data_IF_972566871864
#
_entry.id   IF_972566871864
#
_cell.length_a   1.000
_cell.length_b   1.000
_cell.length_c   1.000
_cell.angle_alpha   90.00
_cell.angle_beta   90.00
_cell.angle_gamma   90.00
#
_symmetry.space_group_name_H-M   'P 1'
#
loop_
_entity.id
_entity.type
_entity.pdbx_description
1 polymer ?
#
# COMPACT_ATOMS: atom_id res chain seq x y z
N UNK A 1 26.48 -57.27 -21.85
CA UNK A 1 26.31 -57.01 -20.41
C UNK A 1 26.32 -55.62 -20.12
N UNK A 2 25.31 -55.01 -20.49
CA UNK A 2 24.20 -54.37 -20.25
C UNK A 2 24.57 -53.47 -19.12
N UNK A 3 24.16 -51.83 -19.70
CA UNK A 3 24.30 -50.80 -19.27
C UNK A 3 23.01 -50.58 -18.05
N UNK A 4 23.05 -50.39 -16.86
CA UNK A 4 22.24 -50.01 -15.63
C UNK A 4 22.05 -48.85 -15.36
N UNK A 5 21.32 -47.66 -16.25
CA UNK A 5 20.38 -46.61 -15.98
C UNK A 5 19.72 -47.13 -14.66
N UNK A 6 19.45 -46.33 -13.98
CA UNK A 6 18.79 -46.03 -12.71
C UNK A 6 19.36 -44.65 -11.85
N UNK A 7 18.57 -43.56 -12.37
CA UNK A 7 16.98 -43.13 -11.97
C UNK A 7 17.24 -42.14 -10.99
N UNK A 8 17.12 -41.06 -10.89
CA UNK A 8 17.24 -40.12 -10.18
C UNK A 8 15.76 -39.91 -9.20
N UNK A 9 15.42 -39.85 -8.02
CA UNK A 9 14.09 -39.67 -7.62
C UNK A 9 13.89 -38.33 -8.31
N UNK A 10 12.52 -37.85 -8.96
CA UNK A 10 12.00 -36.76 -9.23
C UNK A 10 11.78 -36.18 -7.98
N UNK A 11 12.33 -34.87 -7.88
CA UNK A 11 11.08 -33.93 -6.54
C UNK A 11 10.17 -33.53 -6.99
N UNK A 12 8.91 -34.28 -6.51
CA UNK A 12 6.94 -33.69 -6.38
C UNK A 12 7.60 -32.21 -5.83
N UNK A 13 7.47 -31.23 -6.27
CA UNK A 13 7.30 -30.01 -5.53
C UNK A 13 5.86 -29.81 -5.35
N UNK A 14 5.23 -29.69 -4.02
CA UNK A 14 4.12 -29.26 -4.44
C UNK A 14 3.48 -27.95 -5.27
N UNK A 15 2.67 -28.67 -6.58
CA UNK A 15 1.87 -26.92 -6.61
C UNK A 15 1.30 -26.34 -6.30
N UNK A 16 1.28 -24.89 -6.16
CA UNK A 16 0.37 -23.84 -5.56
C UNK A 16 0.82 -22.86 -4.24
N UNK A 17 1.66 -22.47 -4.46
CA UNK A 17 2.34 -21.20 -3.93
C UNK A 17 3.14 -20.58 -5.25
N UNK A 18 2.28 -19.29 -5.90
CA UNK A 18 2.77 -18.16 -6.33
C UNK A 18 3.33 -17.25 -5.48
N UNK A 19 4.92 -17.55 -5.73
CA UNK A 19 5.67 -16.47 -4.81
C UNK A 19 6.05 -15.63 -5.20
N UNK A 20 4.90 -14.73 -5.01
CA UNK A 20 4.75 -13.25 -6.15
C UNK A 20 5.71 -12.67 -5.34
N UNK A 21 6.88 -12.58 -5.45
CA UNK A 21 8.10 -11.54 -5.30
C UNK A 21 7.39 -10.15 -5.26
N UNK A 22 7.71 -9.73 -4.06
CA UNK A 22 7.50 -8.50 -3.54
C UNK A 22 8.10 -7.00 -4.12
N UNK A 23 7.50 -5.89 -4.75
CA UNK A 23 7.43 -5.33 -5.73
C UNK A 23 9.42 -4.77 -5.70
N UNK A 24 10.13 -5.38 -6.23
CA UNK A 24 11.48 -5.13 -5.93
C UNK A 24 11.90 -3.57 -7.06
N UNK A 25 10.92 -3.63 -7.46
CA UNK A 25 11.10 -1.47 -8.19
C UNK A 25 9.79 -1.04 -8.15
N UNK A 26 10.53 0.29 -7.92
CA UNK A 26 8.97 1.32 -7.39
C UNK A 26 7.64 1.28 -8.36
N UNK A 27 6.44 2.02 -7.66
CA UNK A 27 5.61 2.16 -8.57
C UNK A 27 5.50 1.93 -10.24
N UNK A 28 5.40 0.37 -10.88
CA UNK A 28 5.59 0.33 -11.95
C UNK A 28 4.27 1.06 -13.02
N UNK A 29 3.68 2.01 -12.69
CA UNK A 29 2.52 2.56 -13.07
C UNK A 29 1.68 3.74 -11.84
N UNK A 30 1.17 4.40 -12.61
CA UNK A 30 0.38 5.49 -11.76
C UNK A 30 -0.38 4.90 -10.66
N UNK A 31 -0.59 5.03 -9.16
CA UNK A 31 -1.11 4.43 -8.18
C UNK A 31 -2.41 5.06 -8.65
N UNK A 32 -3.39 4.06 -8.74
CA UNK A 32 -4.98 3.75 -9.03
C UNK A 32 -5.79 3.98 -7.78
N UNK A 33 -4.99 3.02 -6.88
CA UNK A 33 -6.20 3.25 -5.11
C UNK A 33 -5.16 3.44 -3.95
N UNK A 34 -5.61 3.55 -2.66
CA UNK A 34 -5.40 3.78 -1.59
C UNK A 34 -6.42 3.04 -0.71
N UNK A 35 -5.47 1.57 -0.02
CA UNK A 35 -6.30 1.54 1.10
C UNK A 35 -6.00 1.97 2.44
N UNK A 36 -6.71 2.00 3.70
CA UNK A 36 -6.98 2.49 4.62
C UNK A 36 -6.99 1.77 5.51
N UNK A 37 -6.08 1.84 7.10
CA UNK A 37 -6.42 1.08 8.13
C UNK A 37 -7.44 2.56 8.51
N UNK A 38 -8.36 1.59 9.81
CA UNK A 38 -9.57 2.68 9.97
C UNK A 38 -8.82 3.55 11.80
N UNK A 39 -8.37 2.17 12.40
CA UNK A 39 -8.34 3.12 13.88
C UNK A 39 -6.86 2.87 13.92
N UNK A 40 -6.68 4.61 14.11
CA UNK A 40 -5.04 4.96 13.92
C UNK A 40 -4.66 5.57 12.93
N UNK A 41 -5.31 5.58 11.78
CA UNK A 41 -5.46 6.13 10.36
C UNK A 41 -6.14 7.07 9.98
N UNK A 42 -7.96 6.66 10.36
CA UNK A 42 -8.71 7.46 9.64
C UNK A 42 -9.05 8.73 11.03
N UNK A 43 -9.23 7.50 12.01
CA UNK A 43 -9.75 8.02 13.54
C UNK A 43 -8.85 7.87 14.41
N UNK A 44 -8.60 8.26 15.76
CA UNK A 44 -8.11 8.20 16.73
C UNK A 44 -8.54 6.14 17.17
N UNK A 45 -7.28 5.32 17.19
CA UNK A 45 -7.08 4.63 17.65
C UNK A 45 -7.15 4.60 19.22
N UNK A 46 -8.52 3.69 19.91
CA UNK A 46 -8.63 3.53 21.17
C UNK A 46 -8.52 2.13 22.33
N UNK A 47 -7.99 1.52 22.94
CA UNK A 47 -7.73 0.95 23.23
C UNK A 47 -9.16 -0.40 23.89
N UNK A 48 -10.41 0.50 23.96
CA UNK A 48 -11.73 0.00 24.37
C UNK A 48 -12.91 -0.02 22.96
N UNK A 49 -11.60 -0.27 22.23
CA UNK A 49 -12.62 0.18 20.54
C UNK A 49 -13.53 1.13 20.45
N UNK A 50 -13.48 1.55 19.28
CA UNK A 50 -14.72 2.45 18.90
C UNK A 50 -15.98 1.14 18.24
N UNK A 51 -16.88 1.36 19.40
CA UNK A 51 -18.11 0.65 19.15
C UNK A 51 -19.48 1.53 18.91
N UNK A 52 -19.36 2.80 18.81
CA UNK A 52 -20.60 3.40 19.07
C UNK A 52 -19.99 4.89 17.36
N UNK A 53 -21.32 5.35 17.02
CA UNK A 53 -20.74 6.26 16.06
C UNK A 53 -19.99 7.82 17.02
N UNK A 54 -20.31 8.18 17.87
CA UNK A 54 -20.15 8.98 18.77
C UNK A 54 -18.70 8.63 19.43
N UNK A 55 -18.19 8.13 19.16
CA UNK A 55 -17.11 7.56 19.88
C UNK A 55 -15.80 8.13 18.25
N UNK A 56 -16.56 8.21 16.93
CA UNK A 56 -15.70 8.04 16.26
C UNK A 56 -14.83 9.90 16.44
N UNK A 57 -13.67 9.84 15.83
CA UNK A 57 -13.16 11.09 16.47
C UNK A 57 -11.81 10.85 14.82
N UNK A 58 -12.30 11.95 14.14
CA UNK A 58 -11.33 11.89 12.85
C UNK A 58 -9.98 12.19 13.45
N UNK A 59 -8.91 11.64 13.07
CA UNK A 59 -7.59 12.45 13.34
C UNK A 59 -7.01 13.76 12.23
N UNK A 60 -6.74 14.30 12.80
CA UNK A 60 -5.63 15.83 12.27
C UNK A 60 -6.22 15.65 10.77
N UNK A 61 -6.54 16.43 9.89
CA UNK A 61 -6.50 16.13 8.73
C UNK A 61 -6.16 14.88 7.69
N UNK A 62 -7.06 13.94 8.68
CA UNK A 62 -7.27 12.65 7.96
C UNK A 62 -8.35 13.12 6.44
N UNK A 63 -9.14 13.56 7.20
CA UNK A 63 -10.74 13.77 6.16
C UNK A 63 -10.04 15.05 5.51
N UNK A 64 -9.72 15.82 4.73
CA UNK A 64 -9.15 16.78 3.83
C UNK A 64 -8.27 15.69 3.50
N UNK A 65 -6.69 14.48 3.89
CA UNK A 65 -6.31 13.51 3.12
C UNK A 65 -6.89 12.84 2.60
N UNK A 66 -8.17 12.48 2.68
CA UNK A 66 -9.15 11.36 1.60
C UNK A 66 -9.57 12.25 0.82
N UNK A 67 -9.78 13.47 0.94
CA UNK A 67 -10.57 14.49 -0.06
C UNK A 67 -9.20 14.97 -1.58
N UNK A 68 -8.20 14.79 -0.54
CA UNK A 68 -7.11 15.40 -1.77
C UNK A 68 -6.49 13.95 -2.74
N UNK A 69 -6.32 13.09 -1.64
CA UNK A 69 -6.37 11.51 -2.70
C UNK A 69 -7.58 10.89 -3.62
N UNK A 70 -9.16 11.94 -3.47
CA UNK A 70 -9.46 11.49 -4.31
C UNK A 70 -9.86 12.55 -5.46
N UNK A 71 -9.48 13.51 -5.21
CA UNK A 71 -8.64 15.03 -6.26
C UNK A 71 -7.72 14.40 -7.17
N UNK A 72 -6.85 13.40 -6.43
CA UNK A 72 -5.89 13.20 -7.66
C UNK A 72 -6.51 11.77 -8.13
N UNK A 73 -7.82 11.43 -8.62
CA UNK A 73 -8.20 10.20 -9.17
C UNK A 73 -7.93 9.11 -8.23
N UNK A 74 -7.41 8.77 -7.06
CA UNK A 74 -7.77 7.38 -6.50
C UNK A 74 -8.62 6.98 -6.05
N UNK A 75 -8.83 5.68 -6.50
CA UNK A 75 -9.81 5.24 -5.58
C UNK A 75 -9.27 4.57 -3.93
N UNK A 76 -10.40 4.86 -2.82
CA UNK A 76 -10.35 4.79 -1.76
C UNK A 76 -10.82 3.73 -0.95
N UNK A 77 -10.26 2.32 -0.11
CA UNK A 77 -11.20 1.29 0.37
C UNK A 77 -10.70 1.56 1.73
N UNK A 78 -11.42 1.08 2.72
CA UNK A 78 -10.86 0.93 4.08
C UNK A 78 -10.86 -0.49 4.41
N UNK A 79 -10.00 -0.86 5.12
CA UNK A 79 -9.14 -2.36 5.24
C UNK A 79 -9.48 -2.34 6.71
N UNK A 80 -10.62 -2.94 7.64
CA UNK A 80 -9.74 -2.74 9.28
C UNK A 80 -10.37 -4.53 9.76
N UNK A 81 -9.65 -4.42 10.89
CA UNK A 81 -9.72 -5.51 12.13
C UNK A 81 -10.46 -5.24 12.95
N UNK A 82 -11.87 -5.90 12.83
CA UNK A 82 -13.16 -5.49 13.81
C UNK A 82 -13.24 -6.38 14.99
N UNK A 83 -11.96 -7.02 15.53
CA UNK A 83 -12.04 -8.01 16.39
C UNK A 83 -13.63 -7.76 17.28
N UNK A 84 -13.98 -6.52 17.71
CA UNK A 84 -14.79 -6.21 18.82
C UNK A 84 -16.45 -6.91 18.35
N UNK A 85 -16.71 -7.35 17.22
CA UNK A 85 -17.38 -8.42 16.79
C UNK A 85 -17.23 -9.65 17.34
N UNK A 86 -16.41 -10.62 17.13
CA UNK A 86 -16.00 -11.45 17.43
C UNK A 86 -15.74 -11.88 19.01
N UNK A 87 -15.38 -10.33 19.28
CA UNK A 87 -15.72 -11.14 21.18
C UNK A 87 -17.11 -10.42 21.56
N UNK A 88 -18.25 -10.05 20.88
CA UNK A 88 -19.73 -9.68 21.36
C UNK A 88 -19.84 -8.61 22.20
N UNK A 89 -18.68 -7.72 21.72
CA UNK A 89 -18.71 -6.00 21.94
C UNK A 89 -19.34 -5.52 21.35
N UNK A 90 -19.63 -5.20 19.65
CA UNK A 90 -19.96 -5.06 18.68
C UNK A 90 -21.01 -5.62 17.60
N UNK A 91 -22.11 -5.32 17.20
CA UNK A 91 -22.63 -6.13 16.10
C UNK A 91 -22.39 -5.66 14.92
N UNK A 92 -22.46 -6.11 13.89
CA UNK A 92 -22.53 -6.26 12.45
C UNK A 92 -23.23 -4.82 11.88
N UNK A 93 -24.73 -4.68 12.62
CA UNK A 93 -25.30 -3.49 12.49
C UNK A 93 -24.57 -2.16 12.90
N UNK A 94 -24.14 -2.26 14.67
CA UNK A 94 -23.59 -1.14 15.12
C UNK A 94 -22.27 -0.70 14.40
N UNK A 95 -21.76 -1.71 13.93
CA UNK A 95 -20.09 -1.80 13.11
C UNK A 95 -21.21 -1.06 11.58
N UNK A 96 -22.11 -1.39 10.71
CA UNK A 96 -22.58 -0.65 9.75
C UNK A 96 -22.47 0.76 10.00
N UNK A 97 -23.11 1.42 11.25
CA UNK A 97 -23.78 2.74 12.03
C UNK A 97 -22.31 3.61 12.14
N UNK A 98 -21.39 2.83 12.43
CA UNK A 98 -20.25 3.50 12.42
C UNK A 98 -19.40 4.02 11.22
N UNK A 99 -19.42 3.18 10.06
CA UNK A 99 -18.57 3.23 8.86
C UNK A 99 -19.92 3.97 8.13
N UNK A 100 -21.28 4.40 8.14
CA UNK A 100 -22.13 5.17 7.54
C UNK A 100 -21.68 6.59 8.26
N UNK A 101 -21.64 6.71 9.29
CA UNK A 101 -21.27 8.34 9.91
C UNK A 101 -19.84 8.38 9.40
N UNK A 102 -19.00 7.89 9.37
CA UNK A 102 -17.44 7.99 8.49
C UNK A 102 -18.11 8.47 6.99
N UNK A 103 -18.39 7.22 6.20
CA UNK A 103 -19.01 7.83 5.25
C UNK A 103 -19.87 9.05 4.79
N UNK A 104 -20.83 9.32 5.88
CA UNK A 104 -21.37 10.92 5.59
C UNK A 104 -20.55 11.99 5.33
N UNK A 105 -19.23 12.09 6.55
CA UNK A 105 -18.40 13.15 6.66
C UNK A 105 -17.34 13.24 5.91
N UNK A 106 -17.10 12.07 5.06
CA UNK A 106 -16.35 12.20 3.28
C UNK A 106 -17.10 12.30 2.39
N UNK A 107 -18.43 12.35 2.66
CA UNK A 107 -19.31 12.92 1.45
C UNK A 107 -19.42 13.99 1.70
N UNK A 108 -19.58 14.85 2.66
CA UNK A 108 -19.71 16.48 2.98
C UNK A 108 -18.31 16.78 2.45
N UNK A 109 -17.54 16.53 2.12
CA UNK A 109 -16.08 16.81 1.47
C UNK A 109 -15.96 16.01 0.02
N UNK A 110 -16.74 15.75 -0.44
CA UNK A 110 -16.85 15.57 -2.04
C UNK A 110 -16.50 14.07 -1.85
N UNK A 111 -15.95 13.44 -1.29
CA UNK A 111 -15.37 12.09 -1.25
C UNK A 111 -16.58 11.08 -1.34
N UNK A 112 -15.96 9.97 -2.41
CA UNK A 112 -17.24 9.24 -2.86
C UNK A 112 -17.05 8.08 -1.18
N UNK A 113 -18.28 7.51 -1.33
CA UNK A 113 -18.20 5.84 0.27
C UNK A 113 -17.04 5.22 -0.71
N UNK A 114 -15.93 4.88 0.28
CA UNK A 114 -15.35 4.07 -0.18
C UNK A 114 -15.51 2.85 -0.49
N UNK A 115 -14.45 1.55 -0.59
CA UNK A 115 -14.93 0.17 -0.70
C UNK A 115 -14.92 0.51 1.21
N UNK A 116 -15.75 -0.63 2.35
CA UNK A 116 -15.54 -0.76 3.11
C UNK A 116 -15.04 -2.35 3.18
N UNK A 117 -14.28 -2.97 3.82
CA UNK A 117 -13.96 -4.48 4.23
C UNK A 117 -13.40 -4.32 5.52
N UNK A 118 -14.17 -5.55 6.16
CA UNK A 118 -13.44 -5.64 7.99
C UNK A 118 -13.49 -7.35 8.00
N UNK A 119 -12.91 -7.63 8.51
CA UNK A 119 -12.38 -8.90 9.67
C UNK A 119 -12.83 -8.61 10.77
N UNK A 120 -14.34 -9.68 11.09
CA UNK A 120 -15.29 -9.48 12.11
C UNK A 120 -14.59 -10.38 13.43
N UNK A 121 -13.34 -11.33 13.28
CA UNK A 121 -12.84 -12.46 13.67
C UNK A 121 -12.26 -11.81 14.87
N UNK A 122 -12.02 -12.97 16.37
CA UNK A 122 -11.43 -12.07 17.18
C UNK A 122 -9.94 -12.32 16.72
N UNK A 123 -9.28 -11.96 17.42
CA UNK A 123 -7.41 -12.03 17.31
C UNK A 123 -7.12 -13.42 17.30
N UNK A 124 -7.76 -14.24 18.04
CA UNK A 124 -6.67 -15.56 18.12
C UNK A 124 -7.08 -16.54 16.92
N UNK A 125 -8.28 -16.13 16.00
CA UNK A 125 -9.18 -16.41 15.14
C UNK A 125 -7.88 -16.52 13.66
N UNK A 126 -7.77 -18.21 13.31
CA UNK A 126 -7.37 -18.64 11.49
C UNK A 126 -8.12 -18.28 10.85
N UNK A 127 -8.45 -16.95 10.62
CA UNK A 127 -9.42 -16.75 9.14
C UNK A 127 -8.38 -16.07 7.95
N UNK A 128 -8.52 -16.15 6.95
CA UNK A 128 -7.66 -15.77 5.72
C UNK A 128 -7.89 -13.64 5.84
N UNK A 129 -8.89 -13.53 6.28
CA UNK A 129 -8.74 -12.24 6.25
C UNK A 129 -7.92 -11.24 7.25
N UNK A 130 -8.19 -11.53 8.42
CA UNK A 130 -7.23 -10.92 9.75
C UNK A 130 -5.83 -10.12 9.16
N UNK A 131 -6.00 -8.99 9.12
CA UNK A 131 -4.54 -8.88 8.65
C UNK A 131 -3.51 -9.17 10.00
N UNK A 132 -2.62 -10.03 9.89
CA UNK A 132 -1.38 -9.41 8.69
C UNK A 132 -1.62 -10.64 7.25
N UNK A 133 -2.92 -11.35 7.53
CA UNK A 133 -3.14 -11.63 5.95
C UNK A 133 -3.55 -11.19 5.21
N UNK A 134 -3.80 -11.53 3.52
CA UNK A 134 -4.14 -10.66 2.74
C UNK A 134 -5.21 -10.42 2.61
N UNK A 135 -5.98 -11.04 2.94
CA UNK A 135 -7.44 -11.18 2.35
C UNK A 135 -8.22 -10.03 2.24
N UNK A 136 -8.16 -9.49 3.53
CA UNK A 136 -9.15 -7.93 3.16
C UNK A 136 -8.23 -7.29 2.20
N UNK A 137 -7.25 -7.56 1.85
CA UNK A 137 -6.66 -6.27 0.86
C UNK A 137 -6.89 -6.76 -0.91
N UNK A 138 -7.13 -8.40 -0.81
CA UNK A 138 -7.11 -8.57 -1.86
C UNK A 138 -9.13 -8.66 -2.00
N UNK A 139 -9.59 -8.82 -1.21
CA UNK A 139 -10.81 -8.55 -1.36
C UNK A 139 -11.14 -6.72 -1.89
N UNK A 140 -10.04 -6.11 -1.16
CA UNK A 140 -10.57 -4.67 -1.94
C UNK A 140 -10.03 -4.46 -3.10
N UNK A 141 -8.81 -5.31 -3.84
CA UNK A 141 -8.42 -4.99 -4.93
C UNK A 141 -8.74 -5.75 -5.55
N UNK A 142 -9.60 -6.49 -6.02
CA UNK A 142 -10.76 -6.91 -6.76
C UNK A 142 -12.22 -6.36 -6.85
N UNK A 143 -12.86 -5.98 -5.71
CA UNK A 143 -13.80 -5.08 -5.22
C UNK A 143 -13.33 -3.48 -6.61
N UNK A 144 -12.14 -2.89 -6.10
CA UNK A 144 -12.01 -2.19 -6.79
C UNK A 144 -11.32 -1.94 -8.17
N UNK A 145 -11.54 -3.39 -8.73
CA UNK A 145 -10.46 -3.57 -9.81
C UNK A 145 -9.03 -2.23 -10.09
N UNK A 146 -8.35 -2.92 -9.39
CA UNK A 146 -7.20 -2.56 -9.16
C UNK A 146 -5.99 -3.57 -8.98
N UNK A 147 -4.68 -3.39 -9.80
CA UNK A 147 -4.04 -4.32 -9.62
C UNK A 147 -2.90 -3.93 -7.87
N UNK A 148 -2.07 -4.93 -7.09
CA UNK A 148 -1.39 -4.74 -6.17
C UNK A 148 -0.42 -3.76 -6.25
N UNK A 149 0.40 -3.83 -7.68
CA UNK A 149 1.54 -2.76 -8.22
C UNK A 149 1.52 -1.23 -7.88
N UNK A 150 -0.06 -1.55 -8.29
CA UNK A 150 -0.77 0.37 -8.72
C UNK A 150 -1.90 0.99 -7.28
N UNK A 151 -1.27 0.16 -5.78
CA UNK A 151 -2.09 0.29 -4.50
C UNK A 151 -1.11 0.36 -3.69
N UNK A 152 -1.20 1.16 -2.91
CA UNK A 152 -0.81 1.64 -1.81
C UNK A 152 -1.58 1.71 -0.21
N UNK A 153 -1.14 0.64 0.50
CA UNK A 153 -1.44 0.41 1.74
C UNK A 153 -1.01 1.73 2.81
N UNK A 154 -2.20 2.40 3.54
CA UNK A 154 -1.43 2.69 4.70
C UNK A 154 -2.25 2.40 6.13
N UNK A 155 -1.49 2.21 7.07
CA UNK A 155 -1.53 1.35 7.99
C UNK A 155 -0.79 2.06 9.18
N UNK A 156 -1.13 1.91 10.67
CA UNK A 156 -0.70 2.19 11.57
C UNK A 156 0.06 1.05 12.63
N UNK A 157 -0.03 0.30 12.16
CA UNK A 157 0.42 -1.20 12.54
C UNK A 157 1.17 -1.94 11.77
N UNK A 158 2.15 -2.95 12.60
CA UNK A 158 3.22 -3.97 11.41
C UNK A 158 2.31 -4.78 10.72
N UNK A 159 1.07 -5.17 10.91
CA UNK A 159 0.28 -6.27 10.70
C UNK A 159 -0.23 -5.45 9.03
N UNK A 160 -0.57 -4.09 8.61
CA UNK A 160 -0.96 -3.89 7.59
C UNK A 160 0.07 -4.08 6.74
N UNK A 161 1.67 -3.44 7.81
CA UNK A 161 2.78 -3.46 6.16
C UNK A 161 2.57 -5.13 5.99
N UNK A 162 2.87 -6.31 6.87
CA UNK A 162 2.96 -7.46 6.53
C UNK A 162 1.78 -7.88 5.32
N UNK A 163 0.68 -7.54 5.16
CA UNK A 163 -0.53 -7.47 4.74
C UNK A 163 -0.52 -7.13 3.16
N UNK A 164 0.13 -5.62 3.36
CA UNK A 164 0.27 -5.36 2.07
C UNK A 164 1.72 -6.01 1.37
N UNK A 165 2.61 -6.42 2.14
CA UNK A 165 3.89 -7.28 1.38
C UNK A 165 3.32 -8.73 0.87
N UNK A 166 2.00 -9.36 1.67
CA UNK A 166 1.44 -10.94 1.50
C UNK A 166 0.32 -10.68 0.22
N UNK A 167 0.02 -9.16 -0.11
CA UNK A 167 -0.57 -9.16 -1.13
C UNK A 167 -0.03 -8.55 -2.56
N UNK A 168 1.14 -8.17 -2.14
CA UNK A 168 2.04 -7.65 -3.46
C UNK A 168 1.87 -5.82 -3.41
N UNK A 169 1.32 -5.09 -2.53
CA UNK A 169 0.72 -4.08 -2.63
C UNK A 169 1.73 -3.18 -2.00
N UNK A 170 2.17 -1.73 -2.21
CA UNK A 170 3.30 -0.63 -1.94
C UNK A 170 2.62 -0.47 -0.03
N UNK A 171 3.42 -0.17 0.68
CA UNK A 171 2.55 0.44 2.09
C UNK A 171 3.37 1.83 2.47
N UNK A 172 2.85 1.84 3.11
CA UNK A 172 3.54 3.59 4.19
C UNK A 172 2.85 3.51 5.52
N UNK A 173 3.57 3.66 6.38
CA UNK A 173 3.31 3.54 7.58
C UNK A 173 3.00 5.39 8.31
N UNK A 174 1.91 5.20 9.09
CA UNK A 174 1.49 6.25 9.92
C UNK A 174 2.07 6.24 11.51
N UNK A 175 2.26 7.12 12.27
CA UNK A 175 2.88 7.16 13.50
C UNK A 175 1.50 7.29 14.09
N UNK A 176 0.34 7.97 13.78
CA UNK A 176 -0.98 8.64 14.25
C UNK A 176 -1.75 7.56 15.08
N UNK A 177 -1.12 6.56 15.44
CA UNK A 177 -1.65 5.37 16.25
C UNK A 177 -0.66 4.81 17.27
N UNK A 178 -0.81 3.29 16.84
CA UNK A 178 -0.34 2.15 17.75
C UNK A 178 1.35 2.50 17.64
N UNK A 179 1.63 3.49 17.10
CA UNK A 179 3.29 4.20 17.10
C UNK A 179 4.38 2.70 17.15
N UNK A 180 5.54 3.56 16.70
CA UNK A 180 6.91 2.95 16.51
C UNK A 180 6.98 2.47 15.08
N UNK A 181 8.17 2.65 14.22
CA UNK A 181 8.03 1.99 12.81
C UNK A 181 8.42 0.56 12.83
N UNK A 182 7.71 0.03 11.99
CA UNK A 182 7.11 -1.57 11.69
C UNK A 182 9.04 -1.71 11.39
N UNK A 183 9.20 -3.08 11.69
CA UNK A 183 10.36 -4.11 11.15
C UNK A 183 9.76 -3.41 9.27
N UNK A 184 11.35 -3.17 9.30
CA UNK A 184 11.71 -3.70 7.49
C UNK A 184 10.54 -4.33 6.64
N UNK A 185 9.30 -4.13 5.78
CA UNK A 185 8.78 -5.14 5.20
C UNK A 185 9.20 -4.53 3.82
N UNK A 186 9.36 -5.43 2.78
CA UNK A 186 9.46 -5.24 1.28
C UNK A 186 8.17 -4.83 0.75
N UNK A 187 8.59 -3.59 0.34
CA UNK A 187 7.82 -2.93 -0.76
C UNK A 187 6.74 -1.61 0.90
N UNK A 188 7.32 -2.09 1.34
CA UNK A 188 7.10 -0.73 2.76
C UNK A 188 7.35 0.30 2.61
N UNK A 189 7.06 1.55 1.53
CA UNK A 189 8.10 3.47 1.56
C UNK A 189 8.63 4.12 2.76
N UNK A 190 8.10 3.65 3.77
CA UNK A 190 8.83 4.07 5.01
C UNK A 190 7.99 4.66 6.05
N UNK A 191 7.99 5.46 6.85
CA UNK A 191 7.19 5.76 7.67
C UNK A 191 6.36 7.36 8.26
N UNK A 192 5.83 8.15 8.24
CA UNK A 192 4.99 9.52 7.67
C UNK A 192 4.40 9.35 9.51
N UNK A 193 4.57 11.15 9.82
CA UNK A 193 3.28 11.16 11.29
C UNK A 193 2.41 10.73 11.19
N UNK A 194 1.54 11.11 9.88
CA UNK A 194 0.07 10.79 9.75
C UNK A 194 -0.31 10.55 8.37
N UNK A 195 -1.86 10.24 7.68
CA UNK A 195 -2.63 10.15 6.44
C UNK A 195 -2.22 11.48 5.85
N UNK A 196 -2.36 12.88 6.98
CA UNK A 196 -2.03 13.99 5.69
C UNK A 196 -0.69 14.09 4.92
N UNK A 197 0.24 13.75 6.06
CA UNK A 197 1.67 13.55 4.97
C UNK A 197 1.76 12.82 3.99
N UNK A 198 0.86 11.46 4.61
CA UNK A 198 0.52 10.30 3.73
C UNK A 198 0.30 10.82 1.99
N UNK A 199 -0.94 11.84 2.53
CA UNK A 199 -1.26 12.11 1.04
C UNK A 199 -0.60 13.11 0.42
N UNK A 200 0.47 13.68 1.44
CA UNK A 200 1.11 14.85 0.93
C UNK A 200 2.48 14.02 -0.15
N UNK A 201 2.95 13.08 0.49
CA UNK A 201 4.15 12.11 -0.28
C UNK A 201 3.41 11.90 -1.73
N UNK A 202 2.23 11.02 -1.71
CA UNK A 202 1.34 10.35 -2.74
C UNK A 202 1.13 11.63 -3.99
N UNK A 203 0.55 12.81 -3.69
CA UNK A 203 0.62 14.31 -4.68
C UNK A 203 1.64 14.35 -5.19
N UNK A 204 3.24 14.71 -4.24
CA UNK A 204 4.22 14.77 -5.01
C UNK A 204 4.40 13.98 -5.89
N UNK A 205 4.24 12.77 -6.19
CA UNK A 205 4.65 11.69 -6.81
C UNK A 205 3.59 11.74 -7.91
N UNK A 206 2.45 12.25 -7.84
CA UNK A 206 1.52 12.34 -9.01
C UNK A 206 1.63 13.43 -9.94
N UNK A 207 2.61 14.64 -9.05
CA UNK A 207 2.57 15.50 -10.13
C UNK A 207 4.14 15.39 -11.03
N UNK A 208 4.89 14.37 -10.50
CA UNK A 208 6.09 14.40 -11.50
C UNK A 208 6.06 12.81 -12.25
N UNK A 209 5.99 14.04 -13.54
CA UNK A 209 6.46 12.80 -14.70
C UNK A 209 7.46 12.55 -14.97
N UNK A 210 7.38 10.89 -13.75
CA UNK A 210 8.77 9.88 -13.66
C UNK A 210 9.23 9.17 -14.95
N UNK A 211 8.28 8.73 -16.24
CA UNK A 211 8.36 8.45 -16.99
C UNK A 211 9.14 9.51 -18.35
N UNK A 212 9.77 10.48 -17.49
CA UNK A 212 11.07 11.31 -17.71
C UNK A 212 12.68 10.89 -17.56
N UNK A 213 13.18 10.32 -18.04
CA UNK A 213 14.26 9.64 -17.57
C UNK A 213 15.14 10.94 -16.72
N UNK A 214 15.83 11.10 -15.75
CA UNK A 214 16.38 12.36 -15.19
C UNK A 214 17.14 13.15 -15.72
N UNK A 215 16.55 14.52 -16.49
CA UNK A 215 18.09 15.00 -17.16
C UNK A 215 19.30 14.92 -17.20
N UNK A 216 20.01 14.58 -17.67
CA UNK A 216 21.87 14.71 -17.69
C UNK A 216 21.73 15.93 -16.35
N UNK A 217 22.65 15.27 -15.66
CA UNK A 217 23.28 16.90 -14.59
C UNK A 217 24.68 17.36 -15.26
N UNK A 218 23.77 19.10 -15.50
CA UNK A 218 24.80 19.87 -16.95
C UNK A 218 26.28 20.05 -15.79
N UNK A 219 27.18 18.86 -16.23
CA UNK A 219 28.19 19.08 -16.00
C UNK A 219 29.66 18.14 -15.74
N UNK A 220 30.25 18.07 -16.81
CA UNK A 220 31.39 17.38 -16.89
C UNK A 220 31.94 16.69 -17.75
N UNK A 221 31.97 17.04 -19.02
CA UNK A 221 33.18 16.69 -20.56
C UNK A 221 32.97 16.74 -21.79
N UNK A 222 32.63 17.65 -22.48
CA UNK A 222 33.07 17.56 -23.68
C UNK A 222 34.35 18.19 -24.14
N UNK A 223 35.32 17.48 -24.62
CA UNK A 223 36.07 17.56 -25.55
C UNK A 223 34.68 17.18 -27.48
N UNK A 224 34.62 18.09 -28.03
CA UNK A 224 33.82 17.86 -29.54
C UNK A 224 35.39 17.10 -30.41
N UNK A 225 34.71 17.41 -31.19
CA UNK A 225 35.51 16.37 -32.68
C UNK A 225 36.70 17.60 -33.16
N UNK A 226 37.90 16.68 -33.53
CA UNK A 226 39.00 17.81 -34.12
C UNK A 226 39.54 16.80 -35.34
N UNK A 227 38.95 16.60 -36.09
CA UNK A 227 39.90 16.25 -37.64
C UNK A 227 40.93 17.10 -37.92
N UNK A 228 42.30 16.52 -38.23
CA UNK A 228 43.05 17.15 -38.84
C UNK A 228 44.05 16.17 -39.08
N UNK A 229 44.33 15.77 -40.77
CA UNK A 229 44.58 14.73 -41.54
C UNK A 229 46.07 15.49 -41.97
N UNK A 230 47.39 14.84 -41.66
CA UNK A 230 48.63 15.12 -41.89
C UNK A 230 48.44 15.18 -43.58
N UNK A 231 49.11 16.45 -43.60
CA UNK A 231 50.14 16.68 -44.83
C UNK A 231 50.85 17.49 -44.43
N UNK A 232 52.53 16.70 -44.85
CA UNK A 232 53.66 17.03 -45.10
C UNK A 232 54.54 15.90 -45.88
N UNK A 233 54.79 16.03 -47.05
CA UNK A 233 55.78 15.05 -47.71
C UNK A 233 56.96 16.04 -47.88
N UNK A 234 58.10 15.46 -48.01
CA UNK A 234 59.25 16.37 -48.70
C UNK A 234 60.57 15.24 -48.25
N UNK A 235 61.11 14.58 -49.57
CA UNK A 235 62.67 15.11 -49.51
C UNK A 235 63.07 13.94 -50.95
N UNK A 236 63.95 14.29 -51.79
CA UNK A 236 64.12 14.93 -52.99
C UNK A 236 63.64 13.27 -53.90
#
# INVERSE_FOLDING_TARGET
MADHRAGRPARLAPEGCLAQRAPTARPDGQLQAVLLDRDGVLNVNRPDHVTRAEQWRWLPGALDACARLTGLGLRLAVVTNQAAIGNGLLTAHELDRIHDHMAADLAAVGVPRPVILHCPHPSAARCPCRKPRPGLLTGALDRLGVRPAQTLMVGDHETDMMAATAAGCWSLHVRSGRGGPPAAQPGCLGSVPALREAAELVAAFATTDWRRPPLPRPDGRHPGPGAARKKEGARP
#
